data_IF_596559031081
#
_entry.id   IF_596559031081
#
_cell.length_a   1.000
_cell.length_b   1.000
_cell.length_c   1.000
_cell.angle_alpha   90.00
_cell.angle_beta   90.00
_cell.angle_gamma   90.00
#
_symmetry.space_group_name_H-M   'P 1'
#
loop_
_entity.id
_entity.type
_entity.pdbx_description
1 polymer ?
#
# COMPACT_ATOMS: atom_id res chain seq x y z
N UNK A 1 -7.71 9.21 -54.38
CA UNK A 1 -8.62 8.84 -54.12
C UNK A 1 -8.48 7.32 -53.43
N UNK A 2 -7.21 6.49 -53.23
CA UNK A 2 -6.52 5.51 -52.81
C UNK A 2 -6.19 5.77 -51.07
N UNK A 3 -5.56 6.87 -51.09
CA UNK A 3 -5.32 7.45 -49.58
C UNK A 3 -6.17 7.49 -48.56
N UNK A 4 -7.42 8.05 -48.85
CA UNK A 4 -8.46 8.47 -48.28
C UNK A 4 -8.76 7.59 -47.89
N UNK A 5 -9.40 6.57 -48.57
CA UNK A 5 -9.87 5.27 -48.70
C UNK A 5 -9.55 4.19 -47.62
N UNK A 6 -7.80 3.86 -47.97
CA UNK A 6 -7.22 3.33 -46.87
C UNK A 6 -7.29 3.76 -45.39
N UNK A 7 -6.96 5.08 -45.31
CA UNK A 7 -7.20 6.25 -44.18
C UNK A 7 -9.09 5.72 -42.63
N UNK A 8 -9.89 5.68 -43.81
CA UNK A 8 -11.12 5.36 -43.63
C UNK A 8 -11.58 4.41 -43.41
N UNK A 9 -10.82 3.45 -43.91
CA UNK A 9 -10.55 1.67 -43.78
C UNK A 9 -9.51 1.55 -42.33
N UNK A 10 -8.69 2.08 -42.34
CA UNK A 10 -7.89 1.89 -41.12
C UNK A 10 -9.03 2.05 -39.72
N UNK A 11 -9.05 3.53 -39.76
CA UNK A 11 -9.76 4.16 -38.81
C UNK A 11 -11.15 3.51 -38.52
N UNK A 12 -12.00 2.89 -39.54
CA UNK A 12 -13.17 2.03 -39.13
C UNK A 12 -12.24 0.97 -38.05
N UNK A 13 -11.45 0.10 -38.86
CA UNK A 13 -10.75 -1.32 -37.91
C UNK A 13 -10.40 -0.74 -36.40
N UNK A 14 -10.00 0.19 -36.40
CA UNK A 14 -9.50 0.71 -35.15
C UNK A 14 -10.31 1.06 -34.07
N UNK A 15 -11.42 1.52 -34.46
CA UNK A 15 -12.77 1.74 -34.22
C UNK A 15 -13.58 0.59 -33.66
N UNK A 16 -13.42 -0.60 -34.22
CA UNK A 16 -13.97 -1.88 -34.31
C UNK A 16 -13.37 -2.70 -33.15
N UNK A 17 -12.04 -2.23 -33.24
CA UNK A 17 -10.92 -3.27 -32.12
C UNK A 17 -11.22 -1.88 -30.69
N UNK A 18 -10.87 -1.23 -30.60
CA UNK A 18 -11.38 0.04 -29.45
C UNK A 18 -13.05 -0.77 -29.25
N UNK A 19 -13.43 -0.87 -29.09
CA UNK A 19 -15.09 -1.04 -28.48
C UNK A 19 -14.96 -2.21 -28.09
N UNK A 20 -15.00 -3.46 -29.12
CA UNK A 20 -14.25 -4.70 -28.53
C UNK A 20 -13.50 -4.36 -27.04
N UNK A 21 -12.79 -4.33 -27.10
CA UNK A 21 -11.54 -3.54 -26.59
C UNK A 21 -12.80 -3.25 -25.01
N UNK A 22 -13.28 -2.41 -25.07
CA UNK A 22 -14.10 -1.29 -24.05
C UNK A 22 -15.29 -2.40 -24.05
N UNK A 23 -15.85 -3.37 -24.58
CA UNK A 23 -17.12 -4.11 -24.16
C UNK A 23 -16.12 -5.77 -23.69
N UNK A 24 -15.12 -5.76 -23.64
CA UNK A 24 -14.52 -6.90 -22.91
C UNK A 24 -13.91 -6.54 -21.41
N UNK A 25 -13.16 -5.28 -21.63
CA UNK A 25 -13.07 -4.88 -20.06
C UNK A 25 -14.04 -4.50 -19.31
N UNK A 26 -15.28 -3.76 -20.12
CA UNK A 26 -16.79 -3.97 -18.83
C UNK A 26 -16.67 -5.33 -18.61
N UNK A 27 -16.48 -6.31 -19.72
CA UNK A 27 -17.50 -7.65 -19.17
C UNK A 27 -16.57 -8.45 -17.85
N UNK A 28 -15.32 -8.56 -17.97
CA UNK A 28 -14.12 -8.70 -16.99
C UNK A 28 -14.29 -8.21 -15.23
N UNK A 29 -14.95 -6.60 -15.55
CA UNK A 29 -15.20 -6.06 -14.54
C UNK A 29 -15.89 -6.01 -13.75
N UNK A 30 -17.47 -6.48 -14.85
CA UNK A 30 -18.30 -6.90 -13.94
C UNK A 30 -18.35 -8.59 -13.79
N UNK A 31 -17.76 -9.06 -14.44
CA UNK A 31 -17.07 -10.58 -13.79
C UNK A 31 -16.36 -10.60 -12.38
N UNK A 32 -15.51 -9.79 -12.28
CA UNK A 32 -14.58 -9.85 -11.25
C UNK A 32 -15.35 -8.90 -10.07
N UNK A 33 -16.59 -8.16 -10.39
CA UNK A 33 -17.39 -7.68 -9.41
C UNK A 33 -18.12 -8.57 -8.77
N UNK A 34 -19.17 -9.77 -9.66
CA UNK A 34 -19.63 -10.78 -9.38
C UNK A 34 -18.68 -11.26 -8.41
N UNK A 35 -17.82 -12.07 -8.49
CA UNK A 35 -16.92 -13.02 -7.92
C UNK A 35 -16.81 -11.97 -6.60
N UNK A 36 -16.59 -10.87 -6.40
CA UNK A 36 -16.05 -10.05 -5.32
C UNK A 36 -17.03 -10.11 -4.35
N UNK A 37 -18.78 -9.89 -4.86
CA UNK A 37 -19.61 -9.79 -3.98
C UNK A 37 -20.27 -11.20 -3.35
N UNK A 38 -19.81 -12.61 -4.05
CA UNK A 38 -20.03 -13.52 -3.67
C UNK A 38 -18.59 -13.75 -2.27
N UNK A 39 -17.61 -13.43 -2.47
CA UNK A 39 -16.76 -13.22 -1.56
C UNK A 39 -16.84 -13.02 0.07
N UNK A 40 -17.37 -11.73 -0.42
CA UNK A 40 -17.79 -10.25 0.89
C UNK A 40 -19.11 -10.87 1.52
N UNK A 41 -20.15 -11.90 0.70
CA UNK A 41 -21.21 -12.68 1.46
C UNK A 41 -20.68 -13.74 2.57
N UNK A 42 -19.97 -14.63 1.77
CA UNK A 42 -19.58 -15.75 2.44
C UNK A 42 -18.37 -15.16 3.62
N UNK A 43 -17.38 -14.41 3.23
CA UNK A 43 -16.72 -13.26 4.87
C UNK A 43 -17.66 -12.55 5.73
N UNK A 44 -18.30 -12.23 5.32
CA UNK A 44 -19.54 -11.67 5.87
C UNK A 44 -20.53 -12.56 7.21
N UNK A 45 -20.84 -13.83 6.76
CA UNK A 45 -21.22 -14.94 7.10
C UNK A 45 -20.22 -15.58 8.12
N UNK A 46 -19.40 -15.89 7.60
CA UNK A 46 -18.49 -16.42 8.73
C UNK A 46 -17.59 -15.69 9.82
N UNK A 47 -17.42 -14.13 9.50
CA UNK A 47 -17.84 -13.11 10.70
C UNK A 47 -18.29 -13.33 12.03
N UNK A 48 -20.24 -12.97 11.25
CA UNK A 48 -21.38 -13.53 12.12
C UNK A 48 -20.97 -14.29 13.10
N UNK A 49 -20.95 -15.70 12.15
CA UNK A 49 -21.36 -17.06 13.86
C UNK A 49 -19.83 -17.13 14.50
N UNK A 50 -18.67 -16.35 14.32
CA UNK A 50 -17.50 -16.31 15.44
C UNK A 50 -17.85 -14.89 16.17
N UNK A 51 -19.12 -14.15 16.37
CA UNK A 51 -19.11 -13.43 17.20
C UNK A 51 -20.13 -13.45 18.34
N UNK A 52 -21.09 -14.44 18.16
CA UNK A 52 -21.91 -15.16 19.10
C UNK A 52 -21.55 -15.88 19.80
N UNK A 53 -20.30 -16.89 19.76
CA UNK A 53 -19.41 -17.76 20.31
C UNK A 53 -18.22 -16.71 21.03
N UNK A 54 -18.33 -15.26 21.39
CA UNK A 54 -17.31 -14.75 22.47
C UNK A 54 -17.92 -14.00 23.30
N UNK A 55 -18.98 -13.87 23.54
CA UNK A 55 -19.57 -13.10 24.81
C UNK A 55 -19.27 -13.17 26.03
N UNK A 56 -18.99 -14.41 26.63
CA UNK A 56 -18.75 -14.80 28.14
C UNK A 56 -17.31 -14.53 28.81
N UNK A 57 -16.25 -13.58 28.16
CA UNK A 57 -15.40 -13.12 28.83
C UNK A 57 -15.33 -11.75 28.83
N UNK A 58 -15.29 -11.31 30.03
CA UNK A 58 -14.96 -9.86 30.92
C UNK A 58 -14.02 -9.40 31.25
N UNK A 59 -13.50 -8.09 31.06
CA UNK A 59 -12.56 -7.14 31.58
C UNK A 59 -11.13 -7.07 30.59
N UNK A 60 -10.77 -5.92 30.56
CA UNK A 60 -9.37 -5.19 29.66
C UNK A 60 -8.06 -5.32 30.02
N UNK A 61 -6.70 -5.29 29.87
CA UNK A 61 -6.33 -3.98 29.47
C UNK A 61 -5.82 -3.30 28.19
N UNK A 62 -5.58 -1.95 27.72
CA UNK A 62 -4.58 -1.23 27.01
C UNK A 62 -3.18 -1.61 27.13
N UNK A 63 -2.80 -2.26 26.00
CA UNK A 63 -1.01 -1.60 25.92
C UNK A 63 -0.86 -2.33 24.52
N UNK A 64 -0.56 -1.82 23.17
CA UNK A 64 0.40 -2.04 22.12
C UNK A 64 0.38 -3.40 21.88
N UNK A 65 0.53 -3.96 20.96
CA UNK A 65 0.84 -5.32 20.31
C UNK A 65 0.92 -4.17 18.53
N UNK A 66 2.27 -4.17 18.96
CA UNK A 66 3.29 -4.09 17.49
C UNK A 66 2.81 -5.37 16.49
N UNK A 67 2.43 -5.21 15.49
CA UNK A 67 2.02 -6.91 14.49
C UNK A 67 3.40 -6.95 14.16
N UNK A 68 3.96 -7.48 15.24
CA UNK A 68 5.16 -8.17 15.18
C UNK A 68 4.85 -9.71 14.20
N UNK A 69 4.98 -9.37 12.79
CA UNK A 69 5.02 -10.68 11.87
C UNK A 69 6.45 -11.48 12.31
N UNK A 70 6.21 -12.45 13.25
CA UNK A 70 6.91 -13.32 14.02
C UNK A 70 6.45 -14.35 12.63
N UNK A 71 7.08 -14.30 11.44
CA UNK A 71 7.44 -15.50 11.01
C UNK A 71 8.08 -16.66 11.61
N UNK A 72 7.01 -17.46 11.95
CA UNK A 72 7.31 -18.36 12.34
C UNK A 72 8.09 -19.34 11.29
N UNK A 73 9.41 -19.69 11.78
CA UNK A 73 10.31 -20.54 11.16
C UNK A 73 9.72 -22.45 11.42
N UNK A 74 9.57 -22.18 10.33
CA UNK A 74 8.83 -23.50 10.28
C UNK A 74 10.03 -24.13 10.07
N UNK A 75 10.48 -25.70 10.89
CA UNK A 75 11.80 -26.24 10.65
C UNK A 75 11.99 -26.77 9.00
N UNK A 76 12.45 -26.62 8.65
CA UNK A 76 13.82 -27.02 7.41
C UNK A 76 13.84 -28.39 7.63
N UNK A 77 12.45 -29.33 7.56
CA UNK A 77 12.86 -31.10 7.12
C UNK A 77 13.06 -30.85 5.53
N UNK A 78 14.65 -31.28 5.68
CA UNK A 78 14.93 -31.63 4.40
C UNK A 78 14.35 -33.00 4.13
N UNK A 79 13.57 -33.37 3.57
CA UNK A 79 13.11 -34.44 3.03
C UNK A 79 13.58 -34.94 1.73
N UNK A 80 14.70 -35.68 1.63
CA UNK A 80 15.83 -36.23 0.40
C UNK A 80 14.52 -37.59 0.27
N UNK A 81 13.44 -37.93 -0.64
CA UNK A 81 12.97 -38.70 -1.08
C UNK A 81 13.42 -39.57 -2.60
N UNK A 82 14.72 -40.72 -2.01
CA UNK A 82 15.20 -41.25 -3.30
C UNK A 82 14.16 -42.24 -3.56
N UNK A 83 13.61 -41.96 -4.99
CA UNK A 83 12.50 -43.00 -5.49
C UNK A 83 13.34 -43.10 -6.80
N UNK A 84 13.83 -45.27 -7.62
CA UNK A 84 14.11 -45.52 -8.10
C UNK A 84 15.10 -44.81 -8.74
N UNK A 85 16.43 -44.72 -7.73
CA UNK A 85 17.62 -44.16 -8.38
C UNK A 85 18.46 -42.87 -8.69
N UNK A 86 16.58 -41.78 -8.38
CA UNK A 86 16.97 -40.52 -8.65
C UNK A 86 16.69 -39.97 -7.36
N UNK A 87 17.52 -38.73 -6.77
CA UNK A 87 17.10 -37.95 -5.71
C UNK A 87 16.37 -36.80 -6.10
N UNK A 88 15.34 -36.81 -5.35
CA UNK A 88 14.31 -35.54 -5.29
C UNK A 88 14.43 -34.81 -4.17
N UNK A 89 15.01 -33.97 -4.49
CA UNK A 89 14.88 -32.79 -3.38
C UNK A 89 13.96 -31.64 -3.43
N UNK A 90 13.74 -31.41 -2.43
CA UNK A 90 12.44 -30.50 -2.48
C UNK A 90 13.16 -29.26 -2.37
N UNK A 91 12.67 -28.20 -3.54
CA UNK A 91 13.19 -27.00 -3.52
C UNK A 91 13.04 -25.94 -2.37
N UNK A 92 14.09 -25.37 -1.82
CA UNK A 92 13.64 -24.32 -0.74
C UNK A 92 12.84 -23.57 -1.20
N UNK A 93 12.22 -22.88 -0.41
CA UNK A 93 11.08 -21.68 -0.41
C UNK A 93 11.86 -20.85 -1.29
N UNK A 94 13.27 -20.42 -0.98
CA UNK A 94 13.64 -18.73 -1.92
C UNK A 94 14.41 -19.71 -3.34
N UNK A 95 14.09 -20.93 -3.66
CA UNK A 95 14.11 -21.07 -5.02
C UNK A 95 13.08 -21.21 -5.83
N UNK A 96 11.66 -21.71 -4.81
CA UNK A 96 10.26 -21.29 -5.20
C UNK A 96 9.84 -20.10 -5.18
N UNK A 97 10.75 -19.14 -4.75
CA UNK A 97 10.25 -17.71 -5.07
C UNK A 97 11.14 -17.20 -6.02
N UNK A 98 12.39 -17.72 -6.14
CA UNK A 98 13.05 -16.93 -7.29
C UNK A 98 12.41 -17.55 -8.97
N UNK A 99 12.36 -18.85 -8.88
CA UNK A 99 11.72 -19.24 -9.83
C UNK A 99 10.12 -18.71 -10.02
N UNK A 100 9.40 -18.46 -9.33
CA UNK A 100 8.26 -17.92 -9.32
C UNK A 100 8.09 -16.67 -9.62
N UNK A 101 9.12 -15.94 -9.01
CA UNK A 101 9.02 -14.44 -9.50
C UNK A 101 9.08 -14.03 -10.90
N UNK A 102 9.91 -14.90 -11.97
CA UNK A 102 10.13 -15.34 -12.92
C UNK A 102 8.90 -15.43 -13.92
N UNK A 103 7.90 -15.16 -13.77
CA UNK A 103 6.07 -15.63 -14.14
C UNK A 103 5.93 -14.21 -13.95
N UNK A 104 5.33 -13.68 -14.74
CA UNK A 104 4.51 -12.41 -15.10
C UNK A 104 3.38 -12.53 -14.52
N UNK A 105 2.68 -13.59 -14.26
CA UNK A 105 1.38 -13.37 -13.42
C UNK A 105 1.36 -13.19 -12.11
N UNK A 106 2.24 -13.73 -11.76
CA UNK A 106 2.78 -14.12 -10.02
C UNK A 106 3.15 -12.14 -9.56
N UNK A 107 4.02 -11.84 -10.57
CA UNK A 107 4.26 -10.34 -10.34
C UNK A 107 3.13 -9.59 -10.49
N UNK A 108 2.09 -9.88 -11.28
CA UNK A 108 0.91 -8.75 -11.51
C UNK A 108 -0.20 -9.36 -9.86
N UNK A 109 -0.11 -10.37 -9.91
CA UNK A 109 -0.55 -10.97 -8.42
C UNK A 109 -0.28 -10.10 -7.42
N UNK A 110 1.09 -10.22 -7.46
CA UNK A 110 1.26 -10.07 -5.64
C UNK A 110 1.44 -8.31 -5.96
N UNK A 111 1.54 -7.54 -7.19
CA UNK A 111 0.83 -6.12 -7.25
C UNK A 111 -0.09 -5.79 -6.56
N UNK A 112 -0.98 -6.65 -7.48
CA UNK A 112 -2.50 -6.49 -7.37
C UNK A 112 -2.72 -6.82 -6.15
N UNK A 113 -2.73 -7.69 -4.96
CA UNK A 113 -2.76 -7.75 -3.68
C UNK A 113 -2.47 -6.61 -3.07
N UNK A 114 -1.11 -6.06 -2.87
CA UNK A 114 -0.65 -5.06 -2.29
C UNK A 114 -1.14 -3.75 -2.91
N UNK A 115 -1.64 -3.57 -3.79
CA UNK A 115 -2.51 -2.06 -4.07
C UNK A 115 -3.95 -2.86 -3.38
N UNK A 116 -4.57 -3.64 -3.54
CA UNK A 116 -5.78 -4.24 -3.12
C UNK A 116 -5.84 -3.89 -1.08
N UNK A 117 -4.35 -4.12 -0.73
CA UNK A 117 -4.36 -3.81 0.89
C UNK A 117 -3.93 -2.68 1.08
N UNK A 118 -3.03 -1.63 0.07
CA UNK A 118 -3.04 -0.27 0.20
C UNK A 118 -4.44 0.58 0.13
N UNK A 119 -5.23 -0.18 -0.48
CA UNK A 119 -6.62 0.32 -0.83
C UNK A 119 -7.26 -0.05 0.29
N UNK A 120 -7.04 -0.57 1.36
CA UNK A 120 -7.61 -0.79 2.79
C UNK A 120 -8.51 0.36 3.22
N UNK A 121 -9.22 0.56 4.00
CA UNK A 121 -10.07 1.80 4.51
C UNK A 121 -9.12 1.81 5.68
N UNK A 122 -8.72 0.63 6.44
CA UNK A 122 -7.65 1.16 7.59
C UNK A 122 -6.15 1.15 7.50
N UNK A 123 -5.74 1.44 6.03
CA UNK A 123 -4.69 1.53 6.02
C UNK A 123 -4.62 3.58 5.72
N UNK A 124 -5.94 3.65 4.50
CA UNK A 124 -6.02 4.61 4.52
C UNK A 124 -6.29 5.62 5.22
N UNK A 125 -6.86 5.37 6.71
CA UNK A 125 -6.84 6.27 7.58
C UNK A 125 -5.74 6.30 8.08
N UNK A 126 -4.61 5.77 8.63
CA UNK A 126 -3.13 5.40 8.91
C UNK A 126 -2.69 6.60 8.57
N UNK A 127 -2.66 6.21 6.60
CA UNK A 127 -1.93 7.06 5.94
C UNK A 127 -2.32 8.86 6.12
N UNK A 128 -3.36 8.90 6.14
CA UNK A 128 -4.12 10.38 6.16
C UNK A 128 -3.91 10.64 7.71
N UNK A 129 -3.63 10.10 8.61
CA UNK A 129 -3.21 10.38 10.06
C UNK A 129 -2.07 10.78 10.33
N UNK A 130 -1.07 10.13 9.17
CA UNK A 130 0.26 10.14 8.92
C UNK A 130 0.16 12.02 8.49
N UNK A 131 -0.28 12.11 7.26
CA UNK A 131 -0.25 13.21 6.52
C UNK A 131 -0.69 14.49 7.22
N UNK A 132 -1.95 14.02 8.35
CA UNK A 132 -2.14 15.45 9.22
C UNK A 132 -1.87 15.81 10.00
N UNK A 133 -0.70 14.36 10.39
CA UNK A 133 0.16 15.30 11.34
C UNK A 133 1.56 15.87 10.93
N UNK A 134 1.85 15.40 9.79
CA UNK A 134 3.37 16.42 9.17
C UNK A 134 2.94 17.75 8.75
N UNK A 135 1.64 17.71 8.13
CA UNK A 135 0.97 18.88 7.68
C UNK A 135 0.55 19.92 9.10
N UNK A 136 0.36 19.38 9.90
CA UNK A 136 0.58 20.40 11.27
C UNK A 136 1.78 20.62 11.69
N UNK A 137 2.90 19.73 11.77
CA UNK A 137 4.28 19.81 11.75
C UNK A 137 4.58 20.79 11.27
N UNK A 138 4.97 20.68 9.98
CA UNK A 138 5.01 21.69 8.87
C UNK A 138 4.36 22.98 9.14
N UNK A 139 3.27 23.26 9.40
CA UNK A 139 2.15 24.54 9.66
C UNK A 139 3.10 25.38 11.13
N UNK A 140 3.13 24.39 12.16
CA UNK A 140 3.98 25.13 13.46
C UNK A 140 5.54 25.27 13.23
N UNK A 141 6.27 24.45 12.09
CA UNK A 141 7.42 24.83 11.96
C UNK A 141 7.82 26.41 11.30
N UNK A 142 6.74 26.67 10.42
CA UNK A 142 6.71 28.13 9.49
C UNK A 142 5.95 29.17 10.48
N UNK A 143 5.51 28.99 11.25
CA UNK A 143 4.71 29.92 12.16
C UNK A 143 5.87 30.16 13.04
N UNK A 144 6.40 29.75 13.58
CA UNK A 144 8.05 29.68 14.59
C UNK A 144 9.01 30.77 13.60
N UNK A 145 9.47 29.71 12.56
CA UNK A 145 9.77 30.82 11.60
C UNK A 145 9.31 31.92 11.18
N UNK A 146 8.60 32.40 11.16
CA UNK A 146 7.85 33.42 10.65
C UNK A 146 7.60 34.49 12.17
N UNK A 147 7.88 33.80 13.15
CA UNK A 147 8.35 34.52 14.43
C UNK A 147 9.03 34.95 14.97
N UNK A 148 10.35 34.16 14.58
CA UNK A 148 11.36 34.10 14.60
C UNK A 148 11.93 35.50 13.56
N UNK A 149 11.99 35.79 12.57
CA UNK A 149 11.94 36.27 11.62
C UNK A 149 11.52 38.16 12.01
N UNK A 150 10.39 37.95 12.45
CA UNK A 150 9.40 39.04 13.17
C UNK A 150 10.13 39.77 14.27
N UNK A 151 10.94 38.95 15.17
CA UNK A 151 11.37 38.94 16.15
C UNK A 151 13.06 39.73 15.63
N UNK A 152 13.33 39.35 14.83
CA UNK A 152 14.62 39.39 14.22
C UNK A 152 14.89 41.21 13.47
N UNK A 153 13.94 41.48 13.01
CA UNK A 153 13.20 42.67 12.48
C UNK A 153 12.84 43.67 13.14
N UNK A 154 11.82 43.66 14.63
CA UNK A 154 11.72 43.56 15.72
C UNK A 154 12.83 44.17 16.64
N UNK A 155 13.49 43.42 16.63
CA UNK A 155 14.66 43.41 17.30
C UNK A 155 15.11 45.33 17.92
N UNK A 156 15.11 45.44 18.94
CA UNK A 156 16.14 46.73 19.48
C UNK A 156 17.23 47.17 18.57
N UNK A 157 17.94 47.93 18.07
CA UNK A 157 19.08 48.09 17.64
C UNK A 157 20.08 48.05 18.62
N UNK A 158 21.14 47.39 17.67
CA UNK A 158 22.60 46.75 18.84
C UNK A 158 22.50 48.22 19.37
N UNK A 159 23.23 48.10 20.60
CA UNK A 159 23.65 49.46 21.13
C UNK A 159 24.91 49.91 20.92
N UNK A 160 25.11 50.53 20.04
CA UNK A 160 26.42 51.03 19.02
C UNK A 160 26.23 52.48 18.77
N UNK A 161 26.96 53.05 20.32
CA UNK A 161 26.76 54.15 20.71
C UNK A 161 27.38 54.02 22.07
N UNK A 162 28.28 53.92 22.48
CA UNK A 162 28.52 54.16 23.96
C UNK A 162 29.96 53.87 24.61
N UNK A 163 30.82 54.36 23.70
CA UNK A 163 32.39 54.69 24.22
C UNK A 163 32.38 55.48 25.54
N UNK A 164 32.88 55.33 26.38
CA UNK A 164 33.51 55.28 27.59
C UNK A 164 33.21 56.39 28.91
N UNK A 165 33.00 55.82 29.73
CA UNK A 165 33.36 56.97 31.24
C UNK A 165 33.61 56.05 32.80
N UNK A 166 34.66 55.94 32.81
CA UNK A 166 34.81 56.05 34.35
C UNK A 166 34.48 54.93 35.42
N UNK A 167 35.28 54.02 36.44
CA UNK A 167 35.08 53.51 36.95
C UNK A 167 36.67 52.75 37.61
N UNK A 168 38.24 53.31 37.63
CA UNK A 168 39.12 53.17 38.62
C UNK A 168 38.08 53.12 40.08
#
# INVERSE_FOLDING_TARGET
>A
MSVQLAMLVATAVLAVVAVVAAVVTVRSVRELRRIGDRVARDEGAAYRDHLEDSHDLDAPPRSSAALDHRVEPVPTAEVVRVVEGRVIVQPTHDQVVAATMTRPSVRLNILLGGVAHALRPESRDRILGLMRREYRARRRARQRAARAAARATNGPPPASGGQGWVGS
#
